data_IF_998852887740
#
_entry.id   IF_998852887740
#
_cell.length_a   1.000
_cell.length_b   1.000
_cell.length_c   1.000
_cell.angle_alpha   90.00
_cell.angle_beta   90.00
_cell.angle_gamma   90.00
#
_symmetry.space_group_name_H-M   'P 1'
#
loop_
_entity.id
_entity.type
_entity.pdbx_description
1 polymer ?
#
# COMPACT_ATOMS: atom_id res chain seq x y z
N UNK A 1 -13.06 -10.26 -13.67
CA UNK A 1 -12.42 -9.51 -12.43
C UNK A 1 -12.97 -8.15 -11.86
N UNK A 2 -13.37 -8.06 -10.88
CA UNK A 2 -14.53 -6.87 -10.75
C UNK A 2 -12.91 -5.73 -10.03
N UNK A 3 -13.17 -4.69 -10.39
CA UNK A 3 -11.97 -3.78 -10.63
C UNK A 3 -11.32 -3.71 -8.80
N UNK A 4 -12.28 -3.94 -8.01
CA UNK A 4 -11.99 -3.92 -6.36
C UNK A 4 -11.07 -4.74 -6.19
N UNK A 5 -11.04 -6.14 -6.76
CA UNK A 5 -10.27 -7.44 -6.69
C UNK A 5 -8.92 -7.04 -7.24
N UNK A 6 -8.26 -6.63 -8.04
CA UNK A 6 -7.36 -6.17 -9.03
C UNK A 6 -6.91 -5.07 -7.76
N UNK A 7 -7.56 -4.17 -6.66
CA UNK A 7 -6.95 -3.43 -5.86
C UNK A 7 -6.54 -3.95 -4.54
N UNK A 8 -7.16 -4.89 -3.99
CA UNK A 8 -6.87 -5.44 -3.15
C UNK A 8 -5.73 -7.04 -2.98
N UNK A 9 -5.92 -7.59 -4.29
CA UNK A 9 -5.02 -8.21 -4.24
C UNK A 9 -3.36 -7.88 -4.06
N UNK A 10 -2.67 -6.80 -4.54
CA UNK A 10 -1.46 -6.32 -4.02
C UNK A 10 -1.88 -6.12 -2.86
N UNK A 11 -2.44 -5.56 -1.96
CA UNK A 11 -2.37 -4.89 -0.54
C UNK A 11 -2.09 -6.08 0.13
N UNK A 12 -3.19 -7.20 0.02
CA UNK A 12 -2.99 -8.57 0.42
C UNK A 12 -1.20 -9.43 0.47
N UNK A 13 -1.19 -9.55 -0.96
CA UNK A 13 0.42 -9.99 -1.50
C UNK A 13 1.37 -9.30 -0.16
N UNK A 14 1.45 -7.55 -0.39
CA UNK A 14 2.27 -6.93 0.22
C UNK A 14 2.70 -7.14 2.15
N UNK A 15 0.86 -7.46 2.33
CA UNK A 15 0.71 -7.18 3.92
C UNK A 15 1.16 -8.65 4.16
N UNK A 16 0.96 -10.04 3.50
CA UNK A 16 1.02 -11.17 3.31
C UNK A 16 3.15 -11.44 3.74
N UNK A 17 3.92 -10.54 2.23
CA UNK A 17 5.11 -10.45 2.61
C UNK A 17 5.95 -9.82 3.79
N UNK A 18 5.06 -8.78 4.11
CA UNK A 18 5.76 -8.45 5.95
C UNK A 18 5.50 -8.64 6.66
N UNK A 19 4.45 -9.69 7.09
CA UNK A 19 4.32 -10.31 8.24
C UNK A 19 5.15 -11.50 8.09
N UNK A 20 5.26 -12.56 6.83
CA UNK A 20 6.16 -13.57 6.65
C UNK A 20 7.37 -13.11 7.24
N UNK A 21 7.73 -12.20 6.54
CA UNK A 21 9.58 -11.22 6.42
C UNK A 21 9.39 -10.89 7.80
N UNK A 22 8.58 -10.51 8.30
CA UNK A 22 9.23 -9.86 9.21
C UNK A 22 9.13 -10.76 10.96
N UNK A 23 8.06 -11.60 10.99
CA UNK A 23 7.64 -12.63 11.84
C UNK A 23 8.86 -13.72 11.73
N UNK A 24 9.56 -13.76 10.91
CA UNK A 24 10.05 -15.58 10.76
C UNK A 24 11.30 -15.10 11.38
N UNK A 25 12.23 -16.31 12.61
CA UNK A 25 12.62 -16.51 13.54
C UNK A 25 13.93 -15.29 13.18
N UNK A 26 14.19 -16.33 11.27
CA UNK A 26 15.92 -16.08 11.20
C UNK A 26 15.97 -14.53 10.83
N UNK A 27 16.52 -13.71 10.56
CA UNK A 27 16.63 -12.39 10.13
C UNK A 27 17.11 -12.35 8.64
N UNK A 28 16.43 -11.50 7.65
CA UNK A 28 17.21 -11.44 6.13
C UNK A 28 17.94 -11.85 6.41
N UNK A 29 19.27 -12.72 5.64
CA UNK A 29 20.19 -12.34 5.46
C UNK A 29 20.65 -10.87 4.75
N UNK A 30 22.02 -10.18 5.26
CA UNK A 30 22.16 -8.81 5.02
C UNK A 30 23.08 -9.07 3.92
N UNK A 31 23.09 -8.38 2.53
CA UNK A 31 24.19 -8.25 1.59
C UNK A 31 25.02 -7.01 1.67
N UNK A 32 24.45 -5.94 2.25
CA UNK A 32 25.57 -5.17 2.59
C UNK A 32 24.75 -3.99 4.00
N UNK A 33 25.44 -2.77 4.61
CA UNK A 33 25.04 -2.26 5.93
C UNK A 33 24.05 -1.41 5.85
N UNK A 34 23.30 -1.81 6.65
CA UNK A 34 21.36 -1.32 6.70
C UNK A 34 20.46 -1.41 6.06
N UNK A 35 20.56 -3.02 5.15
CA UNK A 35 19.65 -3.54 4.27
C UNK A 35 18.47 -3.65 5.45
N UNK A 36 18.23 -4.06 6.24
CA UNK A 36 17.24 -4.06 7.13
C UNK A 36 16.12 -2.67 7.31
N UNK A 37 16.87 -2.13 7.29
CA UNK A 37 16.33 0.06 7.15
C UNK A 37 15.66 0.08 5.81
N UNK A 38 16.22 -0.91 4.92
CA UNK A 38 15.31 -0.70 3.62
C UNK A 38 14.66 -1.58 3.38
N UNK A 39 14.64 -2.60 3.47
CA UNK A 39 13.35 -3.31 4.18
C UNK A 39 12.17 -3.05 4.49
N UNK A 40 12.66 -2.42 5.72
CA UNK A 40 11.36 -1.86 6.64
C UNK A 40 11.01 -0.07 5.56
N UNK A 41 11.17 0.10 5.22
CA UNK A 41 10.97 1.77 4.42
C UNK A 41 10.43 1.27 3.30
N UNK A 42 10.78 0.13 2.52
CA UNK A 42 10.34 -0.30 1.13
C UNK A 42 8.98 -0.83 1.79
N UNK A 43 8.77 -1.89 2.46
CA UNK A 43 8.24 -2.81 2.48
C UNK A 43 6.91 -1.81 3.25
N UNK A 44 7.01 -0.47 4.26
CA UNK A 44 5.94 0.05 4.54
C UNK A 44 5.77 0.97 3.77
N UNK A 45 6.33 1.32 2.61
CA UNK A 45 5.77 1.94 1.54
C UNK A 45 5.12 1.27 0.39
N UNK A 46 5.68 0.35 0.11
CA UNK A 46 4.39 -0.85 -0.52
C UNK A 46 3.41 -0.85 0.42
N UNK A 47 3.51 -0.39 1.47
CA UNK A 47 1.88 -1.42 2.27
C UNK A 47 0.73 -0.30 2.25
N UNK A 48 1.43 1.18 2.81
CA UNK A 48 0.50 2.14 2.64
C UNK A 48 0.67 2.42 1.26
N UNK A 49 0.83 2.53 0.23
CA UNK A 49 0.83 2.69 -1.01
C UNK A 49 -0.30 1.99 -1.79
N UNK A 50 -0.20 0.41 -1.28
CA UNK A 50 -1.16 -0.65 -1.92
C UNK A 50 -2.53 -0.48 -1.01
N UNK A 51 -2.61 0.12 0.17
CA UNK A 51 -3.95 0.31 1.42
C UNK A 51 -4.53 1.32 0.53
N UNK A 52 -3.91 2.42 0.18
CA UNK A 52 -4.59 3.73 -0.42
C UNK A 52 -4.97 3.30 -1.50
N UNK A 53 -4.53 2.13 -2.33
CA UNK A 53 -5.12 1.97 -4.08
C UNK A 53 -6.54 0.73 -3.14
N UNK A 54 -6.47 0.12 -2.68
CA UNK A 54 -7.14 -0.98 -2.48
C UNK A 54 -8.59 -0.32 -1.46
N UNK A 55 -8.27 0.88 -0.37
CA UNK A 55 -8.79 1.40 0.08
C UNK A 55 -9.68 3.23 -0.09
N UNK A 56 -9.46 3.49 -1.45
CA UNK A 56 -9.39 5.10 -1.67
C UNK A 56 -10.57 5.43 -0.84
N UNK A 57 -11.36 5.29 0.03
CA UNK A 57 -12.78 5.96 0.80
C UNK A 57 -12.07 5.87 2.02
N UNK A 58 -10.97 5.27 2.72
CA UNK A 58 -10.71 5.41 3.70
C UNK A 58 -10.56 6.88 3.80
N UNK A 59 -10.37 7.14 5.32
CA UNK A 59 -9.80 8.78 5.82
C UNK A 59 -8.22 8.34 5.80
N UNK A 60 -7.54 8.91 5.66
CA UNK A 60 -5.94 9.19 5.71
C UNK A 60 -5.81 8.77 7.03
N UNK A 61 -6.08 9.27 7.55
CA UNK A 61 -5.59 9.00 9.24
C UNK A 61 -5.84 7.73 9.91
N UNK A 62 -6.56 7.03 9.13
CA UNK A 62 -7.17 5.60 9.51
C UNK A 62 -5.60 4.55 8.45
N UNK A 63 -5.89 5.27 7.44
CA UNK A 63 -4.71 4.43 6.89
C UNK A 63 -3.07 4.48 7.11
N UNK A 64 -3.24 5.41 7.89
CA UNK A 64 -1.68 5.53 8.61
C UNK A 64 -1.61 4.81 10.07
N UNK A 65 -2.80 5.15 10.55
CA UNK A 65 -2.72 4.82 11.79
C UNK A 65 -2.84 2.89 11.31
N UNK A 66 -3.72 2.53 10.78
CA UNK A 66 -3.29 1.03 10.69
C UNK A 66 -1.87 0.59 10.17
N UNK A 67 -1.01 0.96 9.30
CA UNK A 67 0.38 1.31 8.95
C UNK A 67 0.99 0.93 10.33
N UNK A 68 1.01 2.20 10.61
CA UNK A 68 1.97 2.66 11.72
C UNK A 68 1.75 1.34 13.16
N UNK A 69 0.36 1.14 13.27
CA UNK A 69 0.26 0.08 14.43
C UNK A 69 0.77 -1.46 13.86
N UNK A 70 0.56 -1.96 12.59
CA UNK A 70 1.30 -3.04 11.97
C UNK A 70 2.91 -3.36 12.15
N UNK A 71 3.38 -1.75 11.60
CA UNK A 71 4.53 -1.63 12.15
C UNK A 71 5.45 -2.16 13.60
N UNK A 72 4.48 -1.48 14.42
CA UNK A 72 4.35 -1.34 16.00
C UNK A 72 4.33 -2.67 16.67
N UNK A 73 3.37 -3.15 15.92
CA UNK A 73 3.23 -4.69 16.44
C UNK A 73 4.10 -5.74 15.71
N UNK A 74 4.65 -5.63 14.55
CA UNK A 74 6.08 -6.19 14.30
C UNK A 74 7.29 -6.16 15.11
N UNK A 75 7.38 -5.24 15.07
CA UNK A 75 8.44 -4.49 16.23
C UNK A 75 8.59 -4.79 17.41
N UNK A 76 7.46 -4.94 18.17
CA UNK A 76 6.98 -5.60 18.99
C UNK A 76 7.47 -6.99 19.28
N UNK A 77 6.76 -8.18 18.52
CA UNK A 77 7.34 -9.14 18.11
C UNK A 77 8.21 -9.77 17.60
N UNK A 78 8.94 -9.11 17.15
CA UNK A 78 10.55 -8.64 16.57
C UNK A 78 11.09 -8.83 18.25
N UNK A 79 11.04 -7.90 19.26
CA UNK A 79 11.50 -7.99 20.54
C UNK A 79 11.23 -8.91 21.33
N UNK A 80 10.72 -9.42 21.03
CA UNK A 80 10.17 -10.99 21.47
C UNK A 80 11.14 -12.12 21.34
N UNK A 81 11.08 -12.08 20.29
CA UNK A 81 12.59 -13.13 19.57
C UNK A 81 14.04 -13.54 19.92
N UNK A 82 13.89 -14.40 20.75
CA UNK A 82 15.47 -14.53 21.12
C UNK A 82 16.90 -14.10 20.32
N UNK A 83 16.88 -14.05 19.08
CA UNK A 83 17.66 -13.20 17.68
C UNK A 83 17.15 -12.32 16.95
N UNK A 84 16.13 -11.79 17.84
CA UNK A 84 16.18 -10.26 16.83
C UNK A 84 16.02 -9.16 18.09
N UNK A 85 16.26 -7.77 17.77
CA UNK A 85 15.66 -6.82 19.16
C UNK A 85 15.10 -6.05 17.86
N UNK A 86 14.19 -5.49 18.76
CA UNK A 86 13.29 -4.02 18.36
C UNK A 86 14.03 -2.97 18.72
N UNK A 87 14.21 -2.25 17.27
CA UNK A 87 14.85 -1.04 17.00
C UNK A 87 14.56 0.30 17.21
N UNK A 88 14.49 1.21 17.18
CA UNK A 88 13.96 2.58 17.27
C UNK A 88 14.37 3.23 15.65
N UNK A 89 15.03 2.77 15.32
CA UNK A 89 15.66 2.95 13.66
C UNK A 89 15.37 2.31 12.41
N UNK A 90 14.13 1.00 13.15
CA UNK A 90 13.71 0.58 12.13
C UNK A 90 11.95 0.69 12.21
N UNK A 91 11.78 1.38 12.95
CA UNK A 91 10.52 2.39 13.80
C UNK A 91 10.96 3.37 12.62
N UNK A 92 11.71 4.29 12.92
CA UNK A 92 11.88 5.15 12.21
C UNK A 92 11.62 5.02 10.76
N UNK A 93 12.57 4.04 9.75
CA UNK A 93 12.67 3.47 8.68
C UNK A 93 10.54 2.91 8.00
N UNK A 94 10.40 2.54 9.26
CA UNK A 94 8.56 2.10 8.91
C UNK A 94 7.91 3.37 8.36
N UNK A 95 8.11 4.32 9.53
CA UNK A 95 7.68 5.75 9.53
C UNK A 95 7.47 6.50 8.50
N UNK A 96 8.90 6.65 8.16
CA UNK A 96 9.20 6.99 6.62
C UNK A 96 9.29 6.16 5.19
N UNK A 97 8.59 5.26 5.27
CA UNK A 97 8.02 4.13 4.39
C UNK A 97 6.81 4.50 4.14
N UNK A 98 5.65 4.57 5.02
CA UNK A 98 4.33 5.12 5.55
C UNK A 98 3.90 6.14 4.70
N UNK A 99 4.77 7.89 4.92
CA UNK A 99 4.82 8.65 4.58
C UNK A 99 5.35 8.51 2.74
N UNK A 100 6.53 8.14 2.27
CA UNK A 100 6.57 7.91 1.46
C UNK A 100 5.68 7.12 0.38
N UNK A 101 4.91 5.50 0.64
CA UNK A 101 4.12 5.31 0.06
C UNK A 101 2.80 5.89 -0.02
N UNK A 102 2.67 6.99 0.86
CA UNK A 102 1.44 7.85 0.85
C UNK A 102 1.51 8.89 -0.45
N UNK A 103 2.80 9.43 -0.36
CA UNK A 103 3.27 10.66 -1.87
C UNK A 103 3.19 9.43 -2.98
N UNK A 104 3.29 8.97 -2.81
CA UNK A 104 3.34 7.45 -4.36
C UNK A 104 2.29 7.76 -4.27
N UNK A 105 0.93 7.61 -3.48
CA UNK A 105 -0.09 7.27 -3.94
C UNK A 105 -1.03 8.41 -4.44
N UNK A 106 -0.77 9.59 -3.29
CA UNK A 106 -1.14 11.16 -3.64
C UNK A 106 -0.20 11.40 -5.13
N UNK A 107 0.58 10.93 -5.98
CA UNK A 107 0.94 11.34 -7.20
C UNK A 107 0.52 10.60 -7.82
N UNK A 108 -0.03 8.93 -7.82
CA UNK A 108 -0.91 8.60 -8.66
C UNK A 108 -1.95 8.91 -8.87
N UNK A 109 -3.22 9.49 -7.77
CA UNK A 109 -4.33 10.19 -7.70
C UNK A 109 -4.21 11.37 -8.47
N UNK A 110 -3.07 11.97 -8.56
CA UNK A 110 -3.22 13.37 -9.21
C UNK A 110 -3.07 12.91 -10.44
N UNK A 111 -2.18 12.26 -11.01
CA UNK A 111 -2.01 12.05 -12.35
C UNK A 111 -3.16 11.12 -12.90
N UNK A 112 -3.73 10.10 -12.40
CA UNK A 112 -5.45 9.48 -12.67
C UNK A 112 -6.19 10.73 -13.05
N UNK A 113 -6.41 11.87 -12.16
CA UNK A 113 -7.28 12.58 -12.35
C UNK A 113 -6.71 13.79 -13.52
N UNK A 114 -5.96 14.16 -13.73
CA UNK A 114 -5.13 14.50 -14.17
C UNK A 114 -5.00 14.38 -16.32
N UNK A 115 -5.18 13.07 -16.15
CA UNK A 115 -4.98 12.04 -17.34
C UNK A 115 -6.43 12.01 -18.64
N UNK A 116 -7.39 12.97 -17.76
CA UNK A 116 -8.59 13.25 -18.57
C UNK A 116 -9.31 11.60 -18.55
N UNK A 117 -8.74 10.29 -18.09
CA UNK A 117 -9.07 8.86 -18.16
C UNK A 117 -10.93 9.09 -17.31
N UNK A 118 -10.85 9.65 -16.27
CA UNK A 118 -12.12 10.05 -15.52
C UNK A 118 -13.24 11.05 -16.69
N UNK A 119 -12.70 11.57 -17.57
CA UNK A 119 -13.72 12.03 -18.01
C UNK A 119 -13.95 11.44 -19.40
N UNK A 120 -13.56 10.50 -19.58
CA UNK A 120 -13.30 9.11 -21.22
C UNK A 120 -14.96 8.36 -20.51
N UNK A 121 -14.95 8.11 -18.71
CA UNK A 121 -16.20 7.00 -18.62
C UNK A 121 -17.81 7.77 -18.29
N UNK A 122 -17.19 8.98 -18.40
CA UNK A 122 -19.13 10.18 -18.14
C UNK A 122 -18.93 10.50 -19.47
N UNK A 123 -18.63 10.54 -20.77
CA UNK A 123 -18.79 11.19 -22.12
C UNK A 123 -19.24 9.84 -22.97
N UNK A 124 -19.06 8.78 -22.62
CA UNK A 124 -19.66 8.20 -23.27
C UNK A 124 -21.11 7.88 -23.33
N UNK A 125 -21.73 8.53 -24.17
CA UNK A 125 -23.20 8.51 -24.38
C UNK A 125 -23.67 7.02 -24.24
N UNK A 126 -24.87 6.90 -23.87
CA UNK A 126 -25.35 5.59 -24.36
C UNK A 126 -26.10 5.77 -25.71
N UNK A 127 -25.29 5.74 -27.13
CA UNK A 127 -25.17 6.13 -28.23
C UNK A 127 -25.89 4.70 -28.84
N UNK A 128 -25.70 3.92 -28.29
CA UNK A 128 -26.41 2.71 -28.33
C UNK A 128 -27.84 2.33 -27.96
N UNK A 129 -28.65 3.02 -26.60
CA UNK A 129 -29.90 3.87 -26.75
C UNK A 129 -30.58 5.15 -27.54
N UNK A 130 -29.23 5.31 -28.03
CA UNK A 130 -29.96 6.59 -28.78
C UNK A 130 -30.26 6.14 -30.28
N UNK A 131 -29.35 5.65 -30.97
CA UNK A 131 -29.88 4.95 -32.08
C UNK A 131 -30.78 3.77 -31.88
N UNK A 132 -31.31 3.15 -30.70
CA UNK A 132 -32.12 2.18 -30.14
C UNK A 132 -33.80 3.18 -30.63
N UNK A 133 -33.88 4.03 -30.28
CA UNK A 133 -34.68 5.01 -29.67
C UNK A 133 -34.75 6.00 -30.96
N UNK A 134 -34.24 6.33 -32.00
CA UNK A 134 -33.96 6.78 -33.46
C UNK A 134 -34.90 5.60 -34.66
N UNK A 135 -35.03 4.75 -34.09
CA UNK A 135 -35.30 3.88 -35.40
C UNK A 135 -36.99 3.15 -34.67
N UNK A 136 -37.07 3.48 -33.83
CA UNK A 136 -38.34 3.56 -33.16
C UNK A 136 -39.35 4.53 -33.47
#
# INVERSE_FOLDING_TARGET
>A
MPLYVLRVVPFIAVLAVILFSGLKPEPVPQVFEQQDKLHHLLGFAALMFTLRLAFPRWRLFWAVLASLSAALAIEIAQGLQPHRTASAGDMLANTLGVLLGWGCAQLTYFWYLRSGVARRETDEPDVANLESLSQS
#
